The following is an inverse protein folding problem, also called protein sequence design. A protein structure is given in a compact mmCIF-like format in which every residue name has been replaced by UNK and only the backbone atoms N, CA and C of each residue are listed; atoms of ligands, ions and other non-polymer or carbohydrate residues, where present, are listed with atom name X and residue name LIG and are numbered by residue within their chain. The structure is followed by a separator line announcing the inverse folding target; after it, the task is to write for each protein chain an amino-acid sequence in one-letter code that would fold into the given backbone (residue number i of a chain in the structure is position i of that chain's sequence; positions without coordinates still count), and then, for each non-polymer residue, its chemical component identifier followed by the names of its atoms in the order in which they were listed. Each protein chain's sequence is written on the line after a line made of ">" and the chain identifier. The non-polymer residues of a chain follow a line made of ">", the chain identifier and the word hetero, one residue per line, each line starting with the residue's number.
data_IF_130365800876
#
_entry.id   IF_130365800876
#
_cell.length_a   1.000
_cell.length_b   1.000
_cell.length_c   1.000
_cell.angle_alpha   90.00
_cell.angle_beta   90.00
_cell.angle_gamma   90.00
#
_symmetry.space_group_name_H-M   'P 1'
#
loop_
_entity.id
_entity.type
_entity.pdbx_description
1 polymer ?
#
# COMPACT_ATOMS: atom_id res chain seq x y z
N UNK A 1 -6.34 -8.40 -24.86
CA UNK A 1 -6.36 -7.54 -24.11
C UNK A 1 -5.85 -7.51 -22.61
N UNK A 2 -4.47 -7.57 -22.90
CA UNK A 2 -3.70 -7.92 -21.65
C UNK A 2 -3.76 -6.98 -20.61
N UNK A 3 -3.86 -5.48 -21.08
CA UNK A 3 -3.41 -4.73 -20.35
C UNK A 3 -5.04 -3.65 -19.06
N UNK A 4 -5.96 -4.85 -19.47
CA UNK A 4 -7.15 -5.20 -18.80
C UNK A 4 -7.32 -5.61 -17.02
N UNK A 5 -6.33 -6.83 -17.45
CA UNK A 5 -5.71 -7.61 -16.20
C UNK A 5 -4.83 -6.97 -15.33
N UNK A 6 -5.57 -6.97 -13.68
CA UNK A 6 -4.94 -6.26 -12.66
C UNK A 6 -4.18 -7.06 -12.01
N UNK A 7 -4.62 -8.47 -11.97
CA UNK A 7 -4.28 -9.25 -11.31
C UNK A 7 -4.40 -10.99 -11.51
N UNK A 8 -3.26 -11.66 -11.80
CA UNK A 8 -3.20 -13.18 -12.26
C UNK A 8 -2.77 -14.18 -11.04
N UNK A 9 -3.60 -14.69 -11.03
CA UNK A 9 -4.11 -16.25 -9.43
C UNK A 9 -3.75 -17.22 -10.76
N UNK A 10 -2.15 -18.13 -10.16
CA UNK A 10 -2.01 -18.93 -11.03
C UNK A 10 -1.78 -20.52 -10.21
N UNK A 11 -2.30 -21.61 -10.06
CA UNK A 11 -2.40 -22.67 -9.41
C UNK A 11 -1.08 -23.02 -10.10
N UNK A 12 0.03 -23.89 -8.80
CA UNK A 12 1.37 -24.29 -8.96
C UNK A 12 1.16 -25.56 -10.13
N UNK A 13 -0.06 -26.64 -9.18
CA UNK A 13 -0.24 -27.49 -10.37
C UNK A 13 -1.25 -27.52 -10.86
N UNK A 14 -1.33 -27.41 -12.36
CA UNK A 14 -1.95 -27.49 -13.30
C UNK A 14 -1.01 -28.18 -14.83
N UNK A 15 -2.02 -29.11 -15.64
CA UNK A 15 -1.74 -29.70 -16.17
C UNK A 15 -1.38 -28.69 -17.74
N UNK A 16 -0.22 -29.69 -18.47
CA UNK A 16 0.29 -29.24 -19.78
C UNK A 16 1.26 -28.26 -19.40
N UNK A 17 1.06 -27.00 -19.02
CA UNK A 17 2.33 -25.81 -18.34
C UNK A 17 1.85 -25.67 -16.97
N UNK A 18 2.82 -25.71 -16.12
CA UNK A 18 2.70 -25.64 -14.35
C UNK A 18 2.71 -23.80 -14.06
N UNK A 19 2.17 -23.79 -13.26
CA UNK A 19 2.28 -21.99 -12.51
C UNK A 19 3.81 -21.71 -12.96
N UNK A 20 4.62 -22.21 -13.03
CA UNK A 20 5.96 -21.51 -12.97
C UNK A 20 5.97 -21.13 -14.38
N UNK A 21 6.33 -22.11 -14.96
CA UNK A 21 6.36 -22.33 -16.70
C UNK A 21 5.62 -21.25 -17.22
N UNK A 22 4.50 -20.96 -17.01
CA UNK A 22 3.16 -19.85 -16.83
C UNK A 22 3.64 -18.52 -16.62
N UNK A 23 4.13 -18.73 -15.62
CA UNK A 23 4.76 -17.26 -14.61
C UNK A 23 5.63 -16.60 -15.77
N UNK A 24 6.77 -17.80 -16.25
CA UNK A 24 7.96 -17.37 -16.92
C UNK A 24 7.26 -16.70 -18.13
N UNK A 25 6.36 -17.15 -18.99
CA UNK A 25 5.51 -16.76 -20.15
C UNK A 25 4.95 -14.95 -19.90
N UNK A 26 4.22 -14.98 -19.10
CA UNK A 26 3.55 -13.80 -18.12
C UNK A 26 4.98 -13.06 -18.10
N UNK A 27 5.89 -13.03 -17.49
CA UNK A 27 7.03 -11.77 -17.13
C UNK A 27 7.86 -11.64 -18.89
N UNK A 28 7.78 -12.48 -19.74
CA UNK A 28 8.12 -11.94 -21.04
C UNK A 28 7.34 -10.25 -21.59
N UNK A 29 5.89 -10.50 -21.34
CA UNK A 29 4.99 -9.67 -21.83
C UNK A 29 4.47 -8.34 -20.84
N UNK A 30 4.11 -9.05 -19.33
CA UNK A 30 4.02 -7.84 -18.31
C UNK A 30 4.35 -8.04 -17.49
N UNK A 31 4.57 -6.96 -16.01
CA UNK A 31 4.82 -6.73 -15.05
C UNK A 31 3.23 -7.07 -13.94
N UNK A 32 2.24 -7.30 -14.86
CA UNK A 32 0.70 -7.92 -13.73
C UNK A 32 1.27 -8.22 -12.66
N UNK A 33 0.48 -8.18 -11.50
CA UNK A 33 1.11 -8.77 -10.37
C UNK A 33 0.39 -10.09 -10.17
N UNK A 34 1.26 -11.44 -10.00
CA UNK A 34 0.84 -12.73 -9.56
C UNK A 34 0.79 -13.17 -8.45
N UNK A 35 -0.20 -14.00 -8.17
CA UNK A 35 -0.43 -14.82 -6.90
C UNK A 35 -0.22 -16.57 -7.16
N UNK A 36 0.67 -17.30 -6.53
CA UNK A 36 0.69 -18.79 -6.55
C UNK A 36 -0.43 -19.03 -5.83
N UNK A 37 -1.33 -20.38 -6.01
CA UNK A 37 -1.63 -20.99 -5.19
C UNK A 37 -0.83 -22.01 -4.97
N UNK A 38 -0.04 -22.86 -3.85
CA UNK A 38 0.46 -23.87 -3.68
C UNK A 38 0.27 -25.09 -2.95
N UNK A 39 0.70 -26.28 -2.95
CA UNK A 39 0.03 -26.71 -1.97
C UNK A 39 1.49 -26.78 -0.85
N UNK A 40 1.28 -27.35 0.41
CA UNK A 40 2.32 -27.09 1.75
C UNK A 40 3.13 -27.71 1.56
N UNK A 41 3.68 -28.73 0.53
CA UNK A 41 4.70 -29.51 0.30
C UNK A 41 5.69 -28.70 -0.37
N UNK A 42 5.95 -27.70 -0.62
CA UNK A 42 6.71 -26.98 -1.44
C UNK A 42 7.47 -25.87 -1.52
N UNK A 43 8.43 -25.99 -0.38
CA UNK A 43 9.17 -25.08 0.08
C UNK A 43 9.88 -24.89 -0.94
N UNK A 44 10.54 -25.65 -1.62
CA UNK A 44 11.55 -25.08 -3.08
C UNK A 44 11.08 -24.32 -4.03
N UNK A 45 9.61 -24.78 -4.05
CA UNK A 45 8.99 -24.04 -5.25
C UNK A 45 8.79 -22.18 -4.55
N UNK A 46 8.41 -22.24 -3.61
CA UNK A 46 7.89 -20.37 -3.20
C UNK A 46 9.77 -19.98 -3.55
N UNK A 47 11.02 -20.33 -3.07
CA UNK A 47 11.70 -19.67 -3.92
C UNK A 47 12.20 -19.68 -4.75
N UNK A 48 11.98 -20.51 -5.90
CA UNK A 48 11.46 -20.33 -7.51
C UNK A 48 10.90 -19.65 -7.57
N UNK A 49 9.81 -19.38 -7.22
CA UNK A 49 9.01 -18.35 -8.04
C UNK A 49 8.86 -17.10 -7.56
N UNK A 50 9.48 -16.58 -6.50
CA UNK A 50 10.44 -15.19 -5.94
C UNK A 50 11.47 -14.82 -6.53
N UNK A 51 12.04 -16.36 -7.04
CA UNK A 51 13.31 -15.64 -7.90
C UNK A 51 12.79 -15.36 -9.82
N UNK A 52 11.78 -15.81 -9.76
CA UNK A 52 10.41 -15.39 -10.84
C UNK A 52 9.78 -14.27 -11.14
N UNK A 53 9.89 -13.52 -9.57
CA UNK A 53 8.94 -12.59 -9.90
C UNK A 53 7.58 -12.63 -8.78
N UNK A 54 7.11 -13.49 -8.43
CA UNK A 54 5.58 -13.92 -7.88
C UNK A 54 5.77 -12.67 -6.79
N UNK A 55 4.24 -11.91 -6.63
CA UNK A 55 4.08 -10.95 -5.66
C UNK A 55 4.11 -11.53 -4.78
N UNK A 56 3.08 -12.74 -4.44
CA UNK A 56 2.40 -13.27 -3.24
C UNK A 56 2.29 -14.92 -3.89
N UNK A 57 2.22 -16.00 -2.24
CA UNK A 57 1.97 -16.91 -2.16
C UNK A 57 0.63 -17.48 -1.21
N UNK A 58 -0.17 -18.42 -1.97
CA UNK A 58 -1.38 -18.79 -0.78
C UNK A 58 -1.21 -20.21 -0.76
N UNK A 59 -0.88 -20.94 0.48
CA UNK A 59 -0.75 -22.17 0.81
C UNK A 59 -2.39 -23.26 0.79
N UNK A 60 -2.49 -23.91 0.20
CA UNK A 60 -3.96 -25.15 0.25
C UNK A 60 -3.85 -26.01 1.15
N UNK A 61 -4.99 -26.07 2.08
CA UNK A 61 -6.03 -25.25 1.94
C UNK A 61 -6.14 -24.08 2.65
N UNK A 62 -6.54 -23.03 2.01
CA UNK A 62 -7.16 -21.75 2.45
C UNK A 62 -8.00 -21.10 2.41
N UNK A 63 -8.68 -20.39 3.57
CA UNK A 63 -10.03 -19.88 3.77
C UNK A 63 -10.39 -18.60 2.61
N UNK A 64 -11.28 -18.50 1.93
CA UNK A 64 -11.61 -17.45 1.27
C UNK A 64 -11.47 -16.33 1.35
N UNK A 65 -11.83 -15.96 2.52
CA UNK A 65 -11.60 -14.76 3.26
C UNK A 65 -9.94 -14.03 3.61
N UNK A 66 -9.23 -14.83 3.74
CA UNK A 66 -7.66 -14.79 3.29
C UNK A 66 -7.35 -14.71 2.05
N UNK A 67 -7.66 -15.40 1.12
CA UNK A 67 -7.54 -14.94 -0.50
C UNK A 67 -8.15 -13.73 -1.06
N UNK A 68 -9.42 -13.17 -0.70
CA UNK A 68 -9.83 -11.86 -0.83
C UNK A 68 -9.12 -10.63 -0.21
N UNK A 69 -8.59 -11.03 1.14
CA UNK A 69 -8.47 -10.03 1.18
C UNK A 69 -6.05 -9.54 1.04
N UNK A 70 -6.01 -10.60 0.63
CA UNK A 70 -4.19 -10.92 -0.08
C UNK A 70 -4.64 -10.51 -0.95
N UNK A 71 -5.96 -10.00 -2.26
CA UNK A 71 -6.30 -9.93 -3.28
C UNK A 71 -6.36 -8.24 -3.70
N UNK A 72 -7.16 -8.11 -2.47
CA UNK A 72 -7.26 -6.85 -2.23
C UNK A 72 -6.13 -5.92 -1.66
N UNK A 73 -5.11 -6.37 -1.48
CA UNK A 73 -4.20 -6.00 -0.68
C UNK A 73 -3.30 -5.58 -1.90
N UNK A 74 -2.94 -6.53 -2.96
CA UNK A 74 -1.96 -6.93 -4.49
C UNK A 74 -3.07 -5.53 -5.23
N UNK A 75 -4.17 -5.40 -4.92
CA UNK A 75 -4.99 -4.78 -6.15
C UNK A 75 -4.60 -2.95 -5.57
N UNK A 76 -4.79 -3.33 -4.07
CA UNK A 76 -4.02 -1.77 -3.60
C UNK A 76 -2.90 -1.57 -4.15
N UNK A 77 -2.12 -2.35 -3.72
CA UNK A 77 -0.80 -2.05 -3.91
C UNK A 77 -0.39 -1.55 -5.88
N UNK A 78 -1.20 -2.66 -6.52
CA UNK A 78 -0.93 -2.29 -8.41
C UNK A 78 -1.75 -1.28 -8.64
N UNK A 79 -2.55 -1.02 -8.23
CA UNK A 79 -3.35 -0.04 -8.38
C UNK A 79 -2.88 1.97 -8.59
N UNK A 80 -1.61 1.51 -7.18
CA UNK A 80 -1.09 2.80 -7.12
C UNK A 80 0.43 3.12 -8.53
N UNK A 81 0.66 1.87 -9.62
CA UNK A 81 0.99 2.32 -10.51
C UNK A 81 0.26 3.70 -12.10
N UNK A 82 -1.10 3.86 -11.32
CA UNK A 82 -1.48 4.78 -12.00
C UNK A 82 -1.80 6.33 -11.57
N UNK A 83 -1.47 6.71 -10.57
CA UNK A 83 -1.54 7.79 -9.76
C UNK A 83 -0.29 8.01 -9.32
N UNK A 84 0.83 7.58 -9.55
CA UNK A 84 2.40 7.96 -9.22
C UNK A 84 2.12 9.16 -8.39
N UNK A 85 1.61 10.19 -8.29
CA UNK A 85 1.32 11.43 -8.05
C UNK A 85 0.09 11.57 -7.02
N UNK A 86 0.31 12.24 -5.83
CA UNK A 86 -1.07 12.40 -5.00
C UNK A 86 -1.08 14.02 -5.31
N UNK A 87 -2.35 14.80 -5.32
CA UNK A 87 -2.23 16.07 -5.02
C UNK A 87 -2.89 16.78 -4.59
N UNK A 88 -2.97 17.99 -3.58
CA UNK A 88 -4.20 18.20 -2.87
C UNK A 88 -3.32 19.61 -2.21
N UNK A 89 -4.10 21.15 -2.43
CA UNK A 89 -4.09 21.80 -2.09
C UNK A 89 -2.28 22.55 -1.97
N UNK A 90 -1.44 22.47 -2.82
CA UNK A 90 -0.32 22.57 -3.06
C UNK A 90 0.93 21.54 -2.83
N UNK A 91 0.09 20.94 -1.81
CA UNK A 91 0.91 19.14 -1.32
C UNK A 91 0.89 18.33 -2.37
N UNK A 92 1.76 18.05 -3.28
CA UNK A 92 2.80 16.49 -4.57
C UNK A 92 3.27 15.50 -3.31
N UNK A 93 2.67 14.54 -3.73
CA UNK A 93 3.38 13.38 -3.22
C UNK A 93 4.12 12.40 -4.41
N UNK A 94 5.33 12.26 -4.71
CA UNK A 94 5.07 11.54 -5.66
C UNK A 94 5.54 10.33 -4.97
N UNK A 95 4.92 8.94 -5.30
CA UNK A 95 5.26 7.59 -4.27
C UNK A 95 6.13 6.97 -5.18
N UNK A 96 6.29 7.13 -6.36
CA UNK A 96 7.79 6.02 -7.08
C UNK A 96 8.70 6.75 -6.36
N UNK A 97 9.21 7.86 -6.60
CA UNK A 97 10.27 8.81 -6.37
C UNK A 97 10.42 8.80 -4.34
N UNK A 98 9.39 8.54 -3.67
CA UNK A 98 9.51 8.65 -2.37
C UNK A 98 9.66 10.15 -1.96
N UNK A 99 8.95 11.10 -2.38
CA UNK A 99 8.86 12.60 -2.30
C UNK A 99 7.76 13.28 -2.31
N UNK A 100 7.88 14.24 -1.81
CA UNK A 100 7.33 15.55 -1.39
C UNK A 100 7.43 16.87 -1.95
N UNK A 101 6.79 17.53 -2.34
CA UNK A 101 6.85 19.24 -2.63
C UNK A 101 5.66 20.00 -1.94
N UNK A 102 5.53 21.12 -1.42
CA UNK A 102 4.86 21.76 -1.22
C UNK A 102 5.09 23.12 -1.70
N UNK A 103 3.94 23.87 -2.27
CA UNK A 103 4.28 24.59 -3.38
C UNK A 103 5.26 25.07 -4.04
N UNK A 104 5.64 24.07 -4.40
CA UNK A 104 7.17 23.29 -5.42
C UNK A 104 8.20 23.40 -4.99
N UNK A 105 8.40 23.79 -3.23
CA UNK A 105 9.80 23.03 -2.13
C UNK A 105 9.82 21.65 -1.82
N UNK A 106 11.11 21.15 -2.20
CA UNK A 106 10.86 19.80 -1.69
C UNK A 106 11.10 19.98 0.09
N UNK A 107 10.02 18.75 0.40
CA UNK A 107 10.01 19.05 2.05
C UNK A 107 10.69 17.39 2.35
N UNK A 108 11.83 17.38 3.13
CA UNK A 108 12.56 16.33 3.97
C UNK A 108 11.14 15.53 5.00
N UNK A 109 10.42 14.76 4.51
CA UNK A 109 9.63 13.58 5.45
C UNK A 109 10.73 12.64 5.81
N UNK A 110 10.66 11.76 7.03
CA UNK A 110 10.86 10.50 7.22
C UNK A 110 10.23 9.06 6.49
N UNK A 111 10.58 8.44 6.78
CA UNK A 111 9.65 7.29 5.92
C UNK A 111 8.60 6.96 6.83
N UNK A 112 7.92 7.05 7.86
CA UNK A 112 6.87 7.14 8.13
C UNK A 112 5.81 8.59 8.21
N UNK A 113 6.68 9.89 8.26
CA UNK A 113 6.16 10.61 8.38
C UNK A 113 5.40 10.82 6.76
N UNK A 114 6.60 10.47 5.62
CA UNK A 114 5.81 10.47 4.75
C UNK A 114 4.80 9.36 4.14
N UNK A 115 4.38 8.00 4.95
CA UNK A 115 3.25 7.23 5.30
C UNK A 115 2.20 7.38 5.51
N UNK A 116 2.62 8.73 6.82
CA UNK A 116 1.18 9.49 7.67
C UNK A 116 1.00 10.08 6.36
N UNK A 117 1.52 10.96 5.88
CA UNK A 117 1.29 12.17 4.94
C UNK A 117 0.29 11.25 3.55
N UNK A 118 1.10 10.55 3.24
CA UNK A 118 0.23 9.94 2.34
C UNK A 118 -0.90 9.24 2.58
N UNK A 119 -1.63 8.38 3.67
CA UNK A 119 -2.14 8.44 4.24
C UNK A 119 -3.47 9.05 4.24
N UNK A 120 -3.15 10.05 4.76
CA UNK A 120 -4.27 11.22 4.78
C UNK A 120 -5.02 11.93 3.28
N UNK A 121 -4.08 12.37 2.48
CA UNK A 121 -4.09 12.78 1.40
C UNK A 121 -5.07 11.32 0.44
N UNK A 122 -5.05 10.05 0.49
CA UNK A 122 -5.47 9.26 0.00
C UNK A 122 -7.23 9.22 1.01
N UNK A 123 -7.21 9.50 2.07
CA UNK A 123 -8.61 9.43 2.99
C UNK A 123 -8.73 10.99 2.86
N UNK A 124 -8.81 12.36 2.26
CA UNK A 124 -8.91 12.94 2.02
C UNK A 124 -10.63 13.39 2.50
N UNK A 125 -11.03 14.72 3.29
CA UNK A 125 -12.20 14.11 3.59
C UNK A 125 -12.75 13.23 5.20
N UNK A 126 -11.60 12.52 5.05
CA UNK A 126 -12.62 11.60 5.66
C UNK A 126 -11.92 11.85 7.15
N UNK A 127 -12.74 12.00 9.08
CA UNK A 127 -12.14 11.30 9.83
C UNK A 127 -11.96 10.24 10.39
N UNK A 128 -10.53 10.12 10.50
CA UNK A 128 -9.66 9.00 10.65
C UNK A 128 -9.36 8.52 12.03
N UNK A 129 -10.19 7.82 13.12
CA UNK A 129 -9.40 7.43 14.39
C UNK A 129 -7.62 7.25 14.56
N UNK A 130 -7.53 7.45 15.90
CA UNK A 130 -5.98 7.31 16.23
C UNK A 130 -5.52 5.96 15.83
N UNK A 131 -6.43 4.90 16.29
CA UNK A 131 -6.52 3.58 15.99
C UNK A 131 -6.54 2.98 14.73
N UNK A 132 -7.06 3.44 13.71
CA UNK A 132 -7.36 3.84 12.51
C UNK A 132 -6.24 4.37 11.86
N UNK A 133 -5.72 5.11 12.10
CA UNK A 133 -4.55 5.49 11.28
C UNK A 133 -2.72 4.72 11.91
N UNK A 134 -2.94 4.19 13.26
CA UNK A 134 -1.91 3.55 13.55
C UNK A 134 -1.87 1.94 12.73
N UNK A 135 -2.99 1.59 12.69
CA UNK A 135 -3.47 0.05 12.18
C UNK A 135 -2.90 0.15 10.41
N UNK A 136 -2.83 1.50 9.76
CA UNK A 136 -2.99 1.64 8.19
C UNK A 136 -1.12 1.88 8.21
N UNK A 137 -1.15 2.73 9.45
CA UNK A 137 0.68 3.74 8.73
C UNK A 137 1.83 2.60 9.20
N UNK A 138 1.36 1.73 10.78
CA UNK A 138 2.42 1.57 11.14
C UNK A 138 1.98 -0.35 11.48
N UNK A 139 0.98 -0.66 11.04
CA UNK A 139 0.53 -2.39 10.93
C UNK A 139 0.09 -2.45 11.96
N UNK A 140 -0.62 -4.14 11.84
CA UNK A 140 -1.59 -4.48 12.70
C UNK A 140 -0.70 -5.01 14.30
N UNK A 141 0.55 -4.89 13.96
CA UNK A 141 1.70 -5.78 15.01
C UNK A 141 2.33 -4.44 16.06
N UNK A 142 1.86 -3.09 15.93
CA UNK A 142 1.99 -1.85 16.95
C UNK A 142 1.30 -2.10 17.97
N UNK A 143 2.01 -2.72 19.15
CA UNK A 143 1.48 -2.85 20.50
C UNK A 143 1.79 -1.05 21.55
N UNK A 144 1.60 -0.38 20.45
CA UNK A 144 1.87 0.98 21.17
C UNK A 144 0.68 1.76 21.57
N UNK A 145 0.84 2.76 22.41
CA UNK A 145 -0.44 3.89 22.46
C UNK A 145 -1.10 4.12 21.38
N UNK A 146 -2.44 4.14 20.99
CA UNK A 146 -2.91 5.18 20.03
C UNK A 146 -2.68 6.52 20.02
N UNK A 147 -2.25 7.25 21.09
CA UNK A 147 -1.72 8.56 21.58
C UNK A 147 -0.27 8.87 20.81
N UNK A 148 0.75 8.33 20.65
CA UNK A 148 1.88 8.10 19.64
C UNK A 148 1.64 8.85 18.13
N UNK A 149 0.47 8.27 17.48
CA UNK A 149 -0.20 9.31 16.82
C UNK A 149 0.18 10.63 17.06
N UNK A 150 -0.61 11.23 18.30
CA UNK A 150 -0.39 12.78 18.43
C UNK A 150 1.00 13.41 17.91
N UNK A 151 1.85 12.74 18.61
CA UNK A 151 3.62 13.26 18.18
C UNK A 151 3.76 13.07 16.95
N UNK A 152 3.77 12.27 16.08
CA UNK A 152 3.83 11.97 15.08
C UNK A 152 2.88 13.22 13.75
N UNK A 153 1.78 13.31 14.10
CA UNK A 153 1.04 14.55 13.24
C UNK A 153 1.20 15.64 13.75
N UNK A 154 2.21 16.30 15.22
CA UNK A 154 2.64 17.38 14.99
C UNK A 154 3.72 17.71 14.71
N UNK A 155 4.60 16.28 14.47
CA UNK A 155 5.85 16.79 13.83
C UNK A 155 5.51 16.80 12.27
N UNK A 156 4.79 15.61 11.51
CA UNK A 156 4.46 16.44 10.80
C UNK A 156 4.18 17.57 10.14
N UNK A 157 2.54 18.11 10.89
CA UNK A 157 2.29 19.17 10.65
C UNK A 157 3.63 20.50 10.95
N UNK A 158 4.45 20.07 11.59
CA UNK A 158 6.12 21.34 11.74
C UNK A 158 6.29 21.56 10.46
N UNK A 159 6.65 20.04 9.58
CA UNK A 159 7.43 20.29 8.61
C UNK A 159 6.58 20.64 7.17
N UNK A 160 5.22 20.23 7.27
CA UNK A 160 4.42 21.08 6.90
C UNK A 160 4.45 22.58 6.56
N UNK A 161 4.53 23.36 7.53
CA UNK A 161 4.44 24.82 7.46
C UNK A 161 3.03 25.14 7.56
N UNK A 162 2.98 26.14 6.34
CA UNK A 162 1.13 26.63 6.47
C UNK A 162 0.05 25.27 6.00
N UNK A 163 0.72 24.65 5.64
CA UNK A 163 0.16 23.24 4.79
C UNK A 163 -0.16 22.39 5.98
N UNK A 164 0.49 22.52 7.03
CA UNK A 164 -0.08 21.80 8.30
C UNK A 164 -1.28 21.84 8.95
N UNK A 165 -1.86 23.05 9.03
CA UNK A 165 -3.16 23.25 9.24
C UNK A 165 -4.04 22.49 7.98
N UNK A 166 -4.07 21.59 7.38
CA UNK A 166 -4.64 20.92 6.33
C UNK A 166 -5.22 19.45 7.24
N UNK A 167 -4.15 19.56 8.31
CA UNK A 167 -4.35 18.37 8.71
C UNK A 167 -5.38 18.65 10.54
N UNK A 168 -6.21 18.71 10.28
CA UNK A 168 -7.14 19.07 11.35
C UNK A 168 -7.93 18.02 12.56
N UNK A 169 -8.00 18.67 13.56
CA UNK A 169 -7.62 17.96 14.85
C UNK A 169 -9.24 17.53 14.89
N UNK A 170 -9.61 16.35 14.91
CA UNK A 170 -11.10 15.95 15.22
C UNK A 170 -11.37 15.83 16.70
N UNK A 171 -11.59 16.27 17.75
CA UNK A 171 -11.98 16.49 19.49
C UNK A 171 -12.68 15.15 19.76
N UNK A 172 -12.00 13.98 20.22
CA UNK A 172 -12.41 12.54 20.67
C UNK A 172 -12.52 11.72 19.78
N UNK A 173 -11.78 12.25 18.69
CA UNK A 173 -11.62 11.11 17.51
C UNK A 173 -9.98 10.84 16.65
N UNK A 174 -9.48 11.77 16.26
CA UNK A 174 -8.15 11.52 15.43
C UNK A 174 -8.46 12.85 14.83
N UNK A 175 -8.18 12.72 13.60
CA UNK A 175 -7.42 13.48 12.16
C UNK A 175 -8.32 13.38 11.27
N UNK A 176 -8.65 14.37 10.61
CA UNK A 176 -8.59 14.76 8.74
C UNK A 176 -8.08 15.30 8.07
N UNK A 177 -7.88 15.17 7.31
CA UNK A 177 -7.52 15.79 6.03
C UNK A 177 -7.85 16.78 5.38
N UNK A 178 -7.94 18.45 5.54
CA UNK A 178 -9.04 18.62 4.85
C UNK A 178 -8.11 19.74 4.58
N UNK A 179 -8.38 20.61 2.99
CA UNK A 179 -8.04 22.10 1.96
C UNK A 179 -8.87 22.56 2.07
N UNK A 180 -10.13 22.31 2.55
CA UNK A 180 -11.21 23.38 2.58
C UNK A 180 -11.80 23.61 3.92
N UNK A 181 -11.20 25.00 4.66
CA UNK A 181 -11.33 25.44 6.20
C UNK A 181 -13.13 25.96 6.15
#
# INVERSE_FOLDING_TARGET
>A
NINKIKLVILDVMMPKLDGFETLEVIRQYSKVPVMMLTARSEERDELQGFNLGVDEYITKPFSPKILVARVEAILRRSGHDREENLSAGGIVIDKSAHQVSIDDVPVELSYKEFELLTYFLENKGIALSREKILNNVWNYDYFGDARTIDTHVKKLRAKMGSKGEYIKTIWGMGYKFDIEG
#
